data_IF_495026381966
#
_entry.id   IF_495026381966
#
_cell.length_a   1.000
_cell.length_b   1.000
_cell.length_c   1.000
_cell.angle_alpha   90.00
_cell.angle_beta   90.00
_cell.angle_gamma   90.00
#
_symmetry.space_group_name_H-M   'P 1'
#
loop_
_entity.id
_entity.type
_entity.pdbx_description
1 polymer ?
#
# COMPACT_ATOMS: atom_id res chain seq x y z
N UNK A 1 0.24 -28.29 0.08
CA UNK A 1 1.30 -26.82 -0.14
C UNK A 1 1.12 -26.36 1.54
N UNK A 2 1.91 -26.72 2.48
CA UNK A 2 1.63 -26.26 3.72
C UNK A 2 2.35 -24.89 3.46
N UNK A 3 1.21 -23.62 3.86
CA UNK A 3 1.18 -22.14 3.81
C UNK A 3 2.20 -22.42 5.45
N UNK A 4 3.26 -22.28 5.39
CA UNK A 4 4.35 -21.90 6.56
C UNK A 4 3.86 -21.01 7.85
N UNK A 5 3.96 -19.58 7.28
CA UNK A 5 3.30 -18.45 8.22
C UNK A 5 3.34 -17.22 7.87
N UNK A 6 2.42 -16.16 8.76
CA UNK A 6 2.25 -15.02 8.37
C UNK A 6 3.35 -14.15 9.58
N UNK A 7 3.79 -13.54 8.99
CA UNK A 7 4.88 -12.56 9.69
C UNK A 7 4.63 -10.95 9.46
N UNK A 8 4.66 -10.55 10.48
CA UNK A 8 4.82 -8.85 10.86
C UNK A 8 6.03 -8.48 9.42
N UNK A 9 5.80 -7.35 9.12
CA UNK A 9 7.26 -6.24 8.67
C UNK A 9 7.08 -5.01 9.72
N UNK A 10 8.16 -5.23 10.94
CA UNK A 10 8.54 -4.10 11.50
C UNK A 10 9.67 -3.29 11.21
N UNK A 11 9.29 -2.30 11.47
CA UNK A 11 10.25 -1.06 10.88
C UNK A 11 10.72 -0.62 12.12
N UNK A 12 12.26 -0.50 12.69
CA UNK A 12 12.83 0.49 13.53
C UNK A 12 12.78 1.84 13.43
N UNK A 13 11.95 2.11 12.84
CA UNK A 13 11.78 4.00 12.55
C UNK A 13 10.69 3.61 11.81
N UNK A 14 9.29 4.36 12.47
CA UNK A 14 7.90 4.19 11.94
C UNK A 14 7.73 5.85 11.02
N UNK A 15 7.55 5.65 9.72
CA UNK A 15 7.08 6.82 9.08
C UNK A 15 5.88 7.48 9.86
N UNK A 16 6.21 8.43 10.74
CA UNK A 16 5.32 9.18 11.35
C UNK A 16 4.65 10.04 10.28
N UNK A 17 3.42 9.93 10.25
CA UNK A 17 2.55 10.63 9.33
C UNK A 17 1.11 11.19 10.07
N UNK A 18 1.15 12.47 10.35
CA UNK A 18 0.20 13.33 10.78
C UNK A 18 -1.19 12.89 10.75
N UNK A 19 -1.67 11.95 9.60
CA UNK A 19 -2.44 11.62 9.14
C UNK A 19 -2.58 10.01 8.68
N UNK A 20 -2.49 9.00 9.26
CA UNK A 20 -2.31 7.63 8.78
C UNK A 20 -3.65 7.07 7.85
N UNK A 21 -3.54 6.44 6.88
CA UNK A 21 -4.83 6.05 6.36
C UNK A 21 -5.55 5.08 7.57
N UNK A 22 -7.04 5.13 7.60
CA UNK A 22 -7.63 4.63 8.34
C UNK A 22 -9.12 3.90 7.79
N UNK A 23 -9.59 2.68 8.24
CA UNK A 23 -10.68 1.98 7.76
C UNK A 23 -11.54 1.70 8.79
N UNK A 24 -12.93 2.53 8.17
CA UNK A 24 -13.94 2.04 9.57
C UNK A 24 -15.11 0.75 8.96
N UNK A 25 -14.82 -0.10 9.61
CA UNK A 25 -15.58 -1.35 9.67
C UNK A 25 -16.57 -1.50 10.89
N UNK A 26 -17.48 -1.98 11.01
CA UNK A 26 -18.27 -2.92 12.39
C UNK A 26 -18.39 -1.13 13.32
N UNK A 27 -18.02 -0.46 13.00
CA UNK A 27 -18.22 0.87 14.32
C UNK A 27 -17.03 0.78 14.65
N UNK A 28 -15.97 0.71 13.93
CA UNK A 28 -14.50 0.61 14.67
C UNK A 28 -13.28 0.77 13.65
N UNK A 29 -12.61 1.83 14.13
CA UNK A 29 -11.29 2.22 12.97
C UNK A 29 -9.78 1.65 13.58
N UNK A 30 -9.80 0.59 12.24
CA UNK A 30 -8.48 -0.07 11.83
C UNK A 30 -7.65 1.11 11.06
N UNK A 31 -6.27 0.92 11.64
CA UNK A 31 -5.04 1.92 11.32
C UNK A 31 -4.10 1.38 10.75
N UNK A 32 -4.28 1.74 9.44
CA UNK A 32 -3.11 1.39 9.11
C UNK A 32 -1.18 1.20 9.82
N UNK A 33 -1.11 0.14 10.01
CA UNK A 33 0.45 -0.19 10.54
C UNK A 33 1.64 -1.07 10.20
N UNK A 34 1.70 -0.96 8.91
CA UNK A 34 2.87 -1.56 7.95
C UNK A 34 2.20 -2.92 7.04
N UNK A 35 2.91 -3.78 6.86
CA UNK A 35 2.56 -4.68 5.84
C UNK A 35 3.00 -6.32 6.61
N UNK A 36 1.97 -7.17 6.16
CA UNK A 36 2.70 -8.75 6.51
C UNK A 36 3.09 -8.80 5.35
N UNK A 37 4.09 -10.67 5.86
CA UNK A 37 3.93 -11.51 3.98
C UNK A 37 4.13 -12.34 4.90
N UNK A 38 3.44 -13.46 3.87
CA UNK A 38 3.42 -14.71 3.61
C UNK A 38 4.06 -15.51 2.67
N UNK A 39 4.83 -16.21 3.33
CA UNK A 39 5.81 -17.26 2.31
C UNK A 39 5.68 -18.58 2.45
N UNK A 40 6.39 -18.88 1.38
CA UNK A 40 6.38 -20.63 1.09
C UNK A 40 7.33 -21.42 1.74
N UNK A 41 8.41 -20.96 2.50
CA UNK A 41 9.58 -21.51 2.86
C UNK A 41 9.67 -20.72 4.38
N UNK A 42 10.08 -21.72 5.31
CA UNK A 42 10.19 -20.92 6.88
C UNK A 42 11.42 -20.02 6.49
N UNK A 43 11.56 -19.39 6.97
CA UNK A 43 12.40 -17.43 6.92
C UNK A 43 12.85 -17.40 8.39
N UNK A 44 13.06 -19.01 8.73
CA UNK A 44 14.21 -18.89 10.58
C UNK A 44 15.89 -18.24 9.94
N UNK A 45 15.42 -17.17 11.46
CA UNK A 45 17.33 -16.86 11.05
C UNK A 45 18.09 -15.60 10.15
N UNK A 46 16.79 -14.75 9.38
CA UNK A 46 17.30 -14.07 8.59
C UNK A 46 17.19 -13.03 9.68
N UNK A 47 18.45 -12.16 8.94
CA UNK A 47 18.87 -11.00 9.72
C UNK A 47 18.06 -9.82 9.18
N UNK A 48 17.89 -8.66 9.90
CA UNK A 48 17.00 -7.33 9.30
C UNK A 48 17.52 -6.59 7.93
N UNK A 49 16.72 -6.49 7.15
CA UNK A 49 17.15 -5.61 5.80
C UNK A 49 17.24 -4.08 6.34
N UNK A 50 18.65 -4.03 5.99
CA UNK A 50 19.31 -2.35 6.23
C UNK A 50 18.55 -1.80 4.82
N UNK A 51 18.13 -0.51 4.88
CA UNK A 51 17.88 0.02 3.81
C UNK A 51 18.76 1.63 4.29
N UNK A 52 18.78 2.33 3.69
CA UNK A 52 19.05 3.82 3.71
C UNK A 52 18.33 4.72 2.79
N UNK A 53 17.52 4.97 3.66
CA UNK A 53 16.11 5.85 3.12
C UNK A 53 16.36 7.49 3.59
N UNK A 54 16.40 8.23 2.63
CA UNK A 54 16.55 9.90 3.05
C UNK A 54 17.65 10.40 3.77
N UNK A 55 19.06 9.60 3.90
CA UNK A 55 19.48 9.41 4.80
C UNK A 55 19.41 8.94 6.08
N UNK A 56 18.22 7.91 5.99
CA UNK A 56 17.90 7.84 7.18
C UNK A 56 18.09 5.93 7.36
N UNK A 57 18.80 5.36 8.01
CA UNK A 57 19.13 4.29 8.06
C UNK A 57 17.69 3.65 8.90
N UNK A 58 16.57 2.67 8.26
CA UNK A 58 16.15 1.65 8.63
C UNK A 58 16.10 0.44 8.08
N UNK A 59 16.37 -0.34 9.79
CA UNK A 59 15.45 -1.70 9.49
C UNK A 59 14.44 -2.33 9.65
N UNK A 60 14.22 -3.05 8.18
CA UNK A 60 13.55 -3.90 8.17
C UNK A 60 13.19 -5.36 8.37
N UNK A 61 12.74 -5.62 9.62
CA UNK A 61 12.78 -6.91 9.89
C UNK A 61 10.88 -7.49 9.84
N UNK A 62 11.32 -9.74 10.30
CA UNK A 62 10.24 -9.58 10.28
C UNK A 62 9.98 -10.24 12.06
N UNK A 63 8.82 -10.25 12.27
CA UNK A 63 8.21 -10.52 13.58
C UNK A 63 6.93 -11.17 13.46
N UNK A 64 7.51 -12.93 14.41
CA UNK A 64 6.07 -13.75 14.52
C UNK A 64 4.70 -13.28 15.14
N UNK A 65 3.78 -13.63 14.18
CA UNK A 65 2.56 -13.00 15.22
C UNK A 65 1.66 -14.35 14.69
N UNK A 66 0.82 -13.96 14.93
CA UNK A 66 -0.62 -15.20 15.32
C UNK A 66 -1.10 -15.28 14.35
N UNK A 67 -1.52 -16.00 13.31
CA UNK A 67 -1.79 -16.73 11.70
C UNK A 67 -3.46 -15.74 11.84
N UNK A 68 -3.08 -15.25 10.43
CA UNK A 68 -4.49 -14.24 10.30
C UNK A 68 -5.92 -15.39 9.97
N UNK A 69 -6.84 -15.75 10.68
CA UNK A 69 -7.98 -16.75 10.06
C UNK A 69 -8.56 -16.29 8.92
N UNK A 70 -8.85 -17.55 8.42
CA UNK A 70 -10.35 -16.95 7.14
C UNK A 70 -9.53 -16.43 5.91
N UNK A 71 -8.74 -15.95 5.60
CA UNK A 71 -8.24 -15.41 4.42
C UNK A 71 -8.16 -16.80 3.12
N UNK A 72 -8.34 -15.95 2.40
CA UNK A 72 -7.53 -16.60 0.43
C UNK A 72 -6.54 -16.59 -0.09
N UNK A 73 -5.59 -16.89 -0.70
CA UNK A 73 -4.39 -16.30 -0.92
C UNK A 73 -4.81 -15.33 -2.26
N UNK A 74 -5.81 -15.49 -2.80
CA UNK A 74 -6.31 -14.82 -4.07
C UNK A 74 -6.64 -13.47 -3.74
N UNK A 75 -7.33 -13.56 -2.17
CA UNK A 75 -7.19 -11.91 -1.82
C UNK A 75 -5.94 -11.24 -1.20
N UNK A 76 -5.02 -11.91 -0.88
CA UNK A 76 -3.79 -11.29 -1.08
C UNK A 76 -2.47 -10.62 -1.95
N UNK A 77 -3.19 -11.66 -3.52
CA UNK A 77 -2.81 -11.42 -4.46
C UNK A 77 -3.43 -10.50 -5.34
N UNK A 78 -4.50 -10.06 -4.75
CA UNK A 78 -5.32 -8.64 -5.07
C UNK A 78 -5.22 -7.62 -4.75
N UNK A 79 -4.74 -7.78 -3.52
CA UNK A 79 -4.13 -6.44 -2.44
C UNK A 79 -2.69 -5.86 -2.83
N UNK A 80 -1.99 -7.34 -3.34
CA UNK A 80 -0.51 -6.95 -3.35
C UNK A 80 -0.06 -6.04 -5.17
N UNK A 81 -1.02 -6.80 -5.93
CA UNK A 81 -0.92 -6.53 -7.39
C UNK A 81 -2.00 -4.72 -7.33
N UNK A 82 -2.99 -4.39 -6.72
CA UNK A 82 -3.68 -3.64 -6.79
C UNK A 82 -2.37 -2.76 -6.22
N UNK A 83 -1.66 -2.66 -4.80
CA UNK A 83 -1.07 -1.50 -4.47
C UNK A 83 0.75 -1.68 -4.69
N UNK A 84 1.11 -2.91 -5.20
CA UNK A 84 2.69 -2.79 -5.58
C UNK A 84 2.55 -2.90 -7.30
N UNK A 85 1.61 -3.24 -7.99
CA UNK A 85 1.86 -3.01 -9.61
C UNK A 85 0.63 -2.07 -10.10
N UNK A 86 -0.56 -1.73 -9.53
CA UNK A 86 -1.24 -1.18 -10.29
C UNK A 86 -0.80 0.43 -9.98
N UNK A 87 -0.66 0.36 -8.25
CA UNK A 87 -0.52 1.92 -8.58
C UNK A 87 1.32 2.30 -8.36
N UNK A 88 1.64 1.20 -7.27
CA UNK A 88 3.42 1.83 -7.38
C UNK A 88 3.86 1.40 -8.45
N UNK A 89 3.41 0.86 -9.29
CA UNK A 89 4.43 0.70 -10.98
C UNK A 89 5.28 -0.34 -10.52
N UNK A 90 5.66 -1.07 -9.81
CA UNK A 90 6.64 -1.56 -9.93
C UNK A 90 7.10 -2.92 -10.19
N UNK A 91 6.53 -2.77 -11.99
CA UNK A 91 6.89 -3.45 -12.86
C UNK A 91 8.38 -4.55 -12.42
N UNK A 92 9.25 -3.62 -12.89
CA UNK A 92 10.56 -4.06 -12.54
C UNK A 92 11.16 -5.41 -11.48
N UNK A 93 10.40 -5.65 -10.84
CA UNK A 93 10.62 -6.53 -9.57
C UNK A 93 10.16 -7.72 -9.98
N UNK A 94 11.15 -9.07 -10.23
CA UNK A 94 10.79 -10.20 -10.23
C UNK A 94 10.03 -10.90 -9.44
N UNK A 95 8.59 -10.50 -8.94
CA UNK A 95 7.90 -11.39 -7.75
C UNK A 95 7.64 -12.76 -7.73
N UNK A 96 7.93 -13.67 -8.75
CA UNK A 96 7.76 -14.57 -8.77
C UNK A 96 8.95 -15.45 -9.32
N UNK A 97 9.02 -16.83 -9.69
CA UNK A 97 10.77 -17.25 -10.19
C UNK A 97 9.99 -17.18 -11.48
N UNK A 98 11.60 -17.26 -12.31
CA UNK A 98 11.99 -17.39 -13.50
C UNK A 98 11.06 -17.98 -14.24
N UNK A 99 10.25 -17.85 -15.16
CA UNK A 99 9.23 -19.22 -15.88
C UNK A 99 9.38 -18.86 -17.47
N UNK A 100 10.49 -19.42 -17.92
CA UNK A 100 11.15 -19.78 -18.96
C UNK A 100 9.84 -20.12 -19.86
N UNK A 101 9.01 -20.93 -19.55
CA UNK A 101 7.74 -21.99 -20.38
C UNK A 101 5.97 -21.04 -19.76
N UNK A 102 6.13 -20.31 -20.59
CA UNK A 102 4.12 -19.40 -20.57
C UNK A 102 3.17 -20.18 -20.06
N UNK A 103 3.24 -21.77 -20.54
CA UNK A 103 2.34 -22.39 -19.99
C UNK A 103 2.09 -23.04 -18.66
N UNK A 104 2.85 -22.79 -17.22
CA UNK A 104 2.79 -22.99 -16.37
C UNK A 104 2.46 -21.62 -15.48
N UNK A 105 1.39 -21.57 -14.96
CA UNK A 105 0.95 -21.04 -13.62
C UNK A 105 2.35 -20.98 -12.23
N UNK A 106 2.94 -19.95 -12.10
CA UNK A 106 3.64 -19.56 -10.70
C UNK A 106 3.34 -19.01 -10.19
N UNK A 107 3.00 -19.66 -8.70
CA UNK A 107 3.09 -18.02 -7.42
C UNK A 107 3.88 -17.24 -7.03
N UNK A 108 3.62 -16.29 -6.80
CA UNK A 108 4.44 -15.16 -6.27
C UNK A 108 5.72 -15.98 -4.88
N UNK A 109 6.93 -15.26 -4.63
CA UNK A 109 7.55 -16.00 -3.73
C UNK A 109 7.15 -15.60 -2.45
N UNK A 110 6.56 -14.14 -2.32
CA UNK A 110 6.27 -13.41 -1.12
C UNK A 110 4.61 -13.13 -1.38
N UNK A 111 3.81 -13.43 -0.61
CA UNK A 111 2.52 -12.63 -0.62
C UNK A 111 2.85 -11.17 0.31
N UNK A 112 2.81 -9.91 -0.23
CA UNK A 112 2.92 -8.71 0.35
C UNK A 112 1.18 -8.37 0.90
N UNK A 113 0.74 -7.90 1.95
CA UNK A 113 -0.24 -6.96 1.72
C UNK A 113 -0.30 -6.37 3.43
N UNK A 114 -1.29 -5.08 3.38
CA UNK A 114 -1.42 -4.07 3.98
C UNK A 114 -1.91 -4.53 5.39
N UNK A 115 -1.64 -4.05 6.34
CA UNK A 115 -1.95 -4.34 7.85
C UNK A 115 -3.35 -3.16 8.52
N UNK A 116 -4.36 -3.52 8.52
CA UNK A 116 -5.15 -2.33 9.74
C UNK A 116 -5.71 -3.13 10.23
N UNK A 117 -5.28 -2.57 11.99
CA UNK A 117 -5.27 -2.75 13.06
C UNK A 117 -5.65 -1.85 13.74
N UNK A 118 -6.33 -2.64 14.93
CA UNK A 118 -7.33 -1.73 16.43
C UNK A 118 -6.27 -2.73 17.27
N UNK A 119 -6.65 -1.75 18.31
CA UNK A 119 -6.17 -1.76 19.89
C UNK A 119 -7.18 -2.28 20.14
N UNK A 120 -7.68 -3.65 21.18
CA UNK A 120 -8.49 -3.86 22.23
C UNK A 120 -8.29 -3.51 23.70
N UNK A 121 -9.44 -3.45 24.59
CA UNK A 121 -9.86 -3.06 25.42
C UNK A 121 -8.64 -3.80 26.67
N UNK A 122 -8.38 -5.37 26.47
CA UNK A 122 -7.26 -5.66 27.23
C UNK A 122 -5.80 -6.12 26.34
N UNK A 123 -5.80 -4.98 25.86
CA UNK A 123 -4.53 -4.65 25.30
C UNK A 123 -4.10 -5.77 23.82
N UNK A 124 -5.45 -6.68 23.78
CA UNK A 124 -5.37 -7.40 22.51
C UNK A 124 -4.97 -6.55 21.44
N UNK A 125 -4.75 -7.37 19.40
CA UNK A 125 -4.84 -6.26 18.69
C UNK A 125 -5.67 -7.39 18.28
N UNK A 126 -6.46 -6.53 16.98
CA UNK A 126 -7.39 -6.88 16.13
C UNK A 126 -6.74 -6.51 14.80
N UNK A 127 -7.07 -7.53 13.62
CA UNK A 127 -6.51 -7.47 12.26
C UNK A 127 -7.74 -7.03 10.82
N UNK A 128 -8.15 -6.08 10.50
CA UNK A 128 -9.50 -6.39 9.42
C UNK A 128 -8.49 -7.67 8.33
N UNK A 129 -9.98 -7.86 8.31
CA UNK A 129 -9.70 -8.81 7.17
C UNK A 129 -9.55 -8.81 5.69
N UNK A 130 -8.54 -9.30 4.84
CA UNK A 130 -8.35 -8.78 3.43
C UNK A 130 -9.59 -8.12 2.30
N UNK A 131 -10.83 -9.61 2.79
CA UNK A 131 -11.84 -9.02 2.04
C UNK A 131 -11.98 -7.52 2.11
N UNK A 132 -12.09 -7.44 3.62
CA UNK A 132 -13.21 -6.08 4.13
C UNK A 132 -12.21 -4.95 3.71
N UNK A 133 -10.82 -5.21 3.37
CA UNK A 133 -9.84 -4.18 3.16
C UNK A 133 -10.35 -3.84 1.29
N UNK A 134 -10.34 -4.98 0.64
CA UNK A 134 -10.55 -5.03 -1.04
C UNK A 134 -12.05 -4.47 -1.21
N UNK A 135 -12.68 -4.48 -0.23
CA UNK A 135 -15.16 -4.18 -0.15
C UNK A 135 -14.31 -2.08 0.28
N UNK A 136 -13.75 -2.07 1.15
CA UNK A 136 -13.45 -0.85 1.43
C UNK A 136 -12.62 -0.34 0.29
N UNK A 137 -11.38 -0.75 -0.60
CA UNK A 137 -10.94 0.15 -1.91
C UNK A 137 -11.77 0.42 -2.73
N UNK A 138 -12.74 -0.68 -3.33
CA UNK A 138 -13.41 -0.47 -4.41
C UNK A 138 -14.46 -0.38 -4.13
N UNK A 139 -15.07 0.84 -2.30
CA UNK A 139 -16.42 1.62 -2.32
C UNK A 139 -15.66 2.87 -2.23
N UNK A 140 -14.57 3.37 -2.21
CA UNK A 140 -13.67 4.39 -1.69
C UNK A 140 -13.06 4.81 -2.61
N UNK A 141 -12.24 3.99 -4.52
CA UNK A 141 -12.32 4.29 -5.42
C UNK A 141 -13.57 5.48 -6.22
N UNK A 142 -13.57 6.41 -6.30
CA UNK A 142 -13.90 7.49 -6.43
C UNK A 142 -13.98 8.58 -7.32
N UNK A 143 -14.35 9.31 -7.84
CA UNK A 143 -13.55 10.58 -8.54
C UNK A 143 -13.26 11.68 -8.04
N UNK A 144 -11.84 11.84 -8.30
CA UNK A 144 -11.49 13.29 -7.38
C UNK A 144 -12.05 14.11 -7.05
N UNK A 145 -12.81 14.84 -8.16
CA UNK A 145 -13.57 16.07 -7.99
C UNK A 145 -15.61 15.25 -8.54
N UNK A 146 -16.65 15.38 -7.90
CA UNK A 146 -17.71 15.21 -8.40
C UNK A 146 -18.34 15.74 -9.33
N UNK A 147 -18.94 15.02 -10.20
CA UNK A 147 -19.56 16.24 -11.56
C UNK A 147 -19.94 17.58 -10.72
N UNK A 148 -20.87 17.51 -9.69
CA UNK A 148 -21.72 18.95 -9.37
C UNK A 148 -20.33 19.60 -9.34
N UNK A 149 -19.26 19.28 -8.59
CA UNK A 149 -18.46 20.20 -7.88
C UNK A 149 -17.53 20.65 -8.70
N UNK A 150 -17.16 19.93 -9.99
CA UNK A 150 -16.53 20.55 -11.17
C UNK A 150 -17.39 21.99 -11.80
N UNK A 151 -18.66 21.79 -11.81
CA UNK A 151 -19.17 22.84 -12.13
C UNK A 151 -19.35 24.13 -11.47
N UNK A 152 -19.06 23.72 -9.69
CA UNK A 152 -18.75 25.16 -9.09
C UNK A 152 -18.04 25.15 -8.50
N UNK A 153 -16.75 24.57 -8.65
CA UNK A 153 -15.23 24.84 -7.88
C UNK A 153 -15.25 26.20 -8.05
N UNK A 154 -15.25 26.92 -9.18
CA UNK A 154 -14.87 28.34 -9.04
C UNK A 154 -15.76 29.52 -8.62
N UNK A 155 -17.11 28.99 -8.37
CA UNK A 155 -18.28 29.78 -7.80
C UNK A 155 -17.79 29.54 -6.30
N UNK A 156 -17.62 28.64 -5.66
CA UNK A 156 -17.28 28.11 -4.37
C UNK A 156 -16.53 29.43 -3.55
N UNK A 157 -17.05 29.92 -1.74
CA UNK A 157 -15.89 30.87 -1.37
C UNK A 157 -14.94 30.08 -1.51
N UNK A 158 -13.43 30.62 -1.08
CA UNK A 158 -12.00 30.40 -0.47
C UNK A 158 -12.19 29.53 0.55
N UNK A 159 -13.10 29.56 1.54
CA UNK A 159 -12.91 28.90 3.07
C UNK A 159 -14.05 27.11 2.43
N UNK A 160 -14.96 27.43 1.51
CA UNK A 160 -15.36 26.01 1.44
C UNK A 160 -14.86 25.13 0.22
N UNK A 161 -13.79 26.01 -0.55
CA UNK A 161 -12.79 25.22 -1.39
C UNK A 161 -11.54 24.66 -0.26
N UNK A 162 -11.04 25.93 0.27
CA UNK A 162 -9.86 24.81 1.14
C UNK A 162 -10.76 24.01 2.43
N UNK A 163 -12.07 23.68 2.95
CA UNK A 163 -12.46 22.65 3.58
C UNK A 163 -12.11 21.67 2.52
N UNK A 164 -12.62 21.43 1.43
CA UNK A 164 -12.34 20.43 0.52
C UNK A 164 -11.73 19.93 0.23
N UNK A 165 -10.40 20.60 -0.24
CA UNK A 165 -8.94 20.27 -0.20
C UNK A 165 -8.21 19.66 0.81
N UNK A 166 -8.38 20.33 2.19
CA UNK A 166 -7.99 19.68 3.30
C UNK A 166 -8.59 18.46 3.34
N UNK A 167 -9.89 17.85 2.88
CA UNK A 167 -10.42 16.54 3.21
C UNK A 167 -9.82 15.76 2.22
N UNK A 168 -9.08 15.83 1.28
CA UNK A 168 -8.50 15.07 -0.01
C UNK A 168 -6.94 15.21 -0.15
N UNK A 169 -6.39 16.33 0.76
CA UNK A 169 -5.03 16.18 0.70
C UNK A 169 -4.26 14.86 1.47
N UNK A 170 -2.69 14.90 1.10
CA UNK A 170 -2.10 13.82 1.69
C UNK A 170 -2.65 12.32 0.71
N UNK A 171 -3.83 12.39 -0.44
CA UNK A 171 -4.30 10.99 -0.80
C UNK A 171 -3.69 10.43 -1.59
N UNK A 172 -3.95 9.37 -2.32
CA UNK A 172 -2.93 8.89 -3.54
C UNK A 172 -4.33 8.92 -4.55
N UNK A 173 -4.10 9.75 -5.88
CA UNK A 173 -4.53 9.60 -6.82
C UNK A 173 -4.12 8.50 -7.83
N UNK A 174 -5.07 7.90 -8.55
CA UNK A 174 -5.34 7.19 -9.76
C UNK A 174 -5.94 7.79 -10.87
N UNK A 175 -5.02 7.69 -11.96
CA UNK A 175 -5.20 7.91 -13.37
C UNK A 175 -5.30 7.02 -14.35
N UNK A 176 -6.56 6.00 -14.61
CA UNK A 176 -6.28 4.76 -14.93
C UNK A 176 -5.99 5.39 -16.62
N UNK A 177 -4.51 4.09 -16.70
CA UNK A 177 -4.11 4.44 -18.39
C UNK A 177 -3.58 5.99 -18.97
N UNK A 178 -2.42 6.59 -17.42
CA UNK A 178 -1.67 7.48 -17.70
C UNK A 178 -0.53 7.05 -17.08
N UNK A 179 0.20 7.44 -17.29
CA UNK A 179 1.79 7.50 -16.83
C UNK A 179 2.32 8.93 -16.47
N UNK A 180 2.76 8.96 -14.86
CA UNK A 180 2.45 7.70 -13.55
C UNK A 180 0.99 7.58 -13.85
N UNK A 181 1.36 5.99 -13.06
CA UNK A 181 -0.70 5.49 -12.93
C UNK A 181 -1.48 6.49 -11.87
N UNK A 182 -0.29 6.41 -10.91
CA UNK A 182 -0.77 7.56 -9.13
C UNK A 182 0.06 8.25 -8.81
N UNK A 183 -0.82 9.16 -8.36
CA UNK A 183 0.11 10.75 -7.97
C UNK A 183 -0.67 10.82 -6.48
N UNK A 184 0.88 11.27 -5.32
CA UNK A 184 0.15 12.13 -3.88
C UNK A 184 -0.57 13.42 -4.35
N UNK A 185 -1.93 13.67 -3.72
CA UNK A 185 -2.28 14.94 -3.87
C UNK A 185 -1.99 15.52 -2.75
N UNK A 186 -0.99 16.61 -2.46
CA UNK A 186 -0.64 17.49 -2.09
C UNK A 186 -1.28 18.93 -2.04
N UNK A 187 -1.88 19.27 -2.83
CA UNK A 187 -2.34 20.76 -3.17
C UNK A 187 -3.59 20.56 -4.80
N UNK A 188 -4.64 21.29 -4.09
CA UNK A 188 -5.47 21.60 -5.56
C UNK A 188 -5.96 22.85 -5.97
N UNK A 189 -4.96 23.60 -7.20
CA UNK A 189 -5.64 24.52 -7.27
C UNK A 189 -6.70 25.18 -8.49
N UNK A 190 -7.36 25.87 -8.49
CA UNK A 190 -9.05 25.71 -9.43
C UNK A 190 -8.96 27.57 -9.60
N UNK A 191 -7.34 28.44 -10.22
CA UNK A 191 -8.52 29.65 -10.75
C UNK A 191 -7.57 29.46 -11.94
N UNK A 192 -6.81 28.81 -12.75
CA UNK A 192 -6.25 29.33 -13.45
C UNK A 192 -6.50 27.95 -15.62
N UNK A 193 -7.85 27.02 -14.76
CA UNK A 193 -8.05 25.94 -16.00
C UNK A 193 -9.41 25.31 -16.15
N UNK A 194 -9.84 24.63 -16.78
CA UNK A 194 -11.29 23.81 -17.09
C UNK A 194 -11.57 22.91 -15.68
N UNK A 195 -10.03 22.30 -15.40
CA UNK A 195 -10.47 21.67 -14.39
C UNK A 195 -9.35 21.56 -13.41
N UNK A 196 -9.11 22.01 -11.88
CA UNK A 196 -8.63 22.25 -11.00
C UNK A 196 -7.40 21.34 -11.27
N UNK A 197 -5.84 22.04 -10.94
CA UNK A 197 -4.40 21.81 -11.32
C UNK A 197 -4.17 21.00 -9.79
N UNK A 198 -3.78 19.38 -10.07
CA UNK A 198 -2.89 19.39 -8.74
C UNK A 198 -0.84 19.65 -9.04
N UNK A 199 -0.77 20.69 -8.11
CA UNK A 199 0.34 21.71 -8.19
C UNK A 199 1.45 20.81 -7.82
N UNK A 200 1.45 19.44 -7.49
CA UNK A 200 2.21 18.98 -7.06
C UNK A 200 3.94 18.54 -8.37
N UNK A 201 3.03 18.06 -9.69
CA UNK A 201 3.95 18.54 -11.46
C UNK A 201 2.77 19.29 -11.66
N UNK A 202 1.90 20.22 -11.66
CA UNK A 202 1.08 21.28 -12.93
C UNK A 202 0.07 20.00 -13.47
N UNK A 203 -0.56 19.05 -12.59
CA UNK A 203 -1.36 17.95 -13.87
C UNK A 203 -2.71 18.31 -13.52
N UNK A 204 -2.86 18.06 -14.37
CA UNK A 204 -4.75 18.54 -14.48
C UNK A 204 -5.94 16.92 -13.58
N UNK A 205 -6.55 17.07 -12.95
CA UNK A 205 -7.29 16.67 -12.11
C UNK A 205 -8.11 16.12 -13.06
N UNK A 206 -8.78 16.45 -14.03
CA UNK A 206 -9.46 15.36 -15.15
C UNK A 206 -8.95 13.91 -15.29
N UNK A 207 -10.09 13.42 -15.04
CA UNK A 207 -9.87 11.55 -14.93
C UNK A 207 -9.28 11.01 -13.43
N UNK A 208 -8.56 12.22 -12.64
CA UNK A 208 -7.99 11.68 -11.57
C UNK A 208 -8.88 10.78 -10.67
N UNK A 209 -8.92 9.51 -10.00
CA UNK A 209 -9.74 8.84 -9.09
C UNK A 209 -9.02 8.75 -7.82
N UNK A 210 -9.65 9.02 -6.59
CA UNK A 210 -9.11 9.04 -4.82
C UNK A 210 -8.92 7.11 -4.95
N UNK A 211 -8.29 6.96 -4.47
CA UNK A 211 -8.16 4.90 -4.21
C UNK A 211 -8.23 4.76 -3.07
N UNK A 212 -9.28 5.41 -1.91
CA UNK A 212 -9.15 5.52 -0.43
C UNK A 212 -8.58 5.19 0.60
N UNK A 213 -6.42 5.69 -0.27
CA UNK A 213 -5.35 5.42 1.26
C UNK A 213 -4.86 6.15 0.86
N UNK A 214 -3.91 6.84 1.73
CA UNK A 214 -2.86 8.13 1.74
C UNK A 214 -1.54 7.17 1.63
N UNK A 215 -0.33 8.60 1.69
CA UNK A 215 1.13 8.42 1.29
C UNK A 215 2.06 7.33 2.31
N UNK A 216 0.82 7.13 3.53
CA UNK A 216 1.31 6.06 4.25
C UNK A 216 1.92 4.39 3.53
N UNK A 217 0.98 4.20 2.84
CA UNK A 217 0.91 2.80 2.58
C UNK A 217 2.25 2.99 1.59
N UNK A 218 2.36 3.80 0.91
CA UNK A 218 2.95 3.86 -0.21
C UNK A 218 4.30 4.18 -0.18
N UNK A 219 4.37 4.26 1.17
CA UNK A 219 6.39 4.77 1.68
C UNK A 219 6.56 3.89 2.35
N UNK A 220 5.76 2.44 2.87
CA UNK A 220 5.88 1.11 3.01
C UNK A 220 6.15 0.40 1.83
N UNK A 221 5.18 0.36 0.92
CA UNK A 221 5.28 -0.49 -0.53
C UNK A 221 6.35 -0.44 -1.38
N UNK A 222 6.97 1.01 -1.17
CA UNK A 222 8.47 1.20 -1.81
C UNK A 222 9.22 0.31 -1.61
N UNK A 223 9.84 -0.06 0.15
CA UNK A 223 10.55 -0.06 1.02
C UNK A 223 10.88 -1.98 0.90
N UNK A 224 9.20 -2.21 0.42
CA UNK A 224 8.98 -4.07 0.41
C UNK A 224 10.04 -4.72 -1.16
N UNK A 225 10.21 -3.65 -1.78
CA UNK A 225 11.24 -4.63 -3.37
C UNK A 225 12.57 -4.74 -2.49
N UNK A 226 13.38 -4.41 -1.53
CA UNK A 226 14.07 -4.13 -0.87
C UNK A 226 14.23 -5.30 0.08
N UNK A 227 12.94 -5.60 0.75
CA UNK A 227 13.20 -6.61 1.64
C UNK A 227 12.95 -7.89 1.05
N UNK A 228 12.53 -8.15 -0.37
CA UNK A 228 12.04 -8.77 -1.06
C UNK A 228 12.99 -9.50 -1.77
N UNK A 229 14.08 -8.60 -2.37
CA UNK A 229 15.05 -8.99 -2.53
C UNK A 229 16.33 -9.27 -1.44
N UNK A 230 16.29 -8.88 -0.47
CA UNK A 230 17.05 -9.31 0.96
C UNK A 230 16.58 -10.93 1.27
N UNK A 231 15.49 -11.01 1.04
CA UNK A 231 14.54 -12.42 1.49
C UNK A 231 15.33 -13.48 0.70
N UNK A 232 15.71 -13.29 -0.73
CA UNK A 232 15.69 -14.10 -1.22
C UNK A 232 17.43 -14.46 -1.37
N UNK A 233 18.01 -13.49 -1.33
CA UNK A 233 19.56 -13.48 -1.10
C UNK A 233 20.05 -14.35 0.04
N UNK A 234 19.14 -14.09 1.33
CA UNK A 234 19.21 -15.14 2.17
C UNK A 234 19.46 -16.30 2.05
N UNK A 235 17.79 -16.80 1.51
CA UNK A 235 17.73 -18.11 0.74
C UNK A 235 18.60 -18.82 0.23
N UNK A 236 18.81 -17.75 -1.04
CA UNK A 236 20.31 -18.71 -2.03
C UNK A 236 21.58 -18.82 -1.04
N UNK A 237 21.86 -18.01 0.02
CA UNK A 237 22.99 -18.64 0.76
C UNK A 237 22.85 -19.37 1.86
N UNK A 238 21.56 -19.55 2.21
CA UNK A 238 21.20 -20.71 2.99
C UNK A 238 21.65 -22.65 2.22
N UNK A 239 21.13 -22.08 0.55
CA UNK A 239 21.10 -22.93 -0.05
C UNK A 239 22.50 -23.60 -0.27
N UNK A 240 23.46 -22.38 -0.53
CA UNK A 240 24.98 -22.33 -0.65
C UNK A 240 25.68 -22.84 0.05
N UNK A 241 25.36 -22.31 1.77
CA UNK A 241 25.87 -23.14 3.00
C UNK A 241 25.92 -24.73 3.08
N UNK A 242 24.34 -24.92 2.79
CA UNK A 242 24.17 -26.35 2.80
C UNK A 242 24.76 -27.14 0.94
N UNK A 243 25.40 -26.85 0.86
CA UNK A 243 26.24 -27.77 0.05
C UNK A 243 27.69 -28.46 0.08
#
# INVERSE_FOLDING_TARGET
MWLLDIVQIYWSKLFSLKEPTVITYDGHDYVFEGFSVLYHVSLANVNDCIVVYHNIDYAIGLEEESPLEHYTIEELDLLQQYLLIDVCELYNIQWGPLNNNNDISTCTCYHFFPRFARILPDNGKELLHPAEQIQYFLKHIKPLMPNDLYSRCKSMSVDAWDKYVSKVQGSIVWFPKHHPAAIRLDQLDRENSSYPVIVHFEISSEYAYRTGFKSDIIQHSLLLSSLHDHLRFHQSLTELENQ
#
